data_IF_095593125121
#
_entry.id   IF_095593125121
#
_cell.length_a   1.000
_cell.length_b   1.000
_cell.length_c   1.000
_cell.angle_alpha   90.00
_cell.angle_beta   90.00
_cell.angle_gamma   90.00
#
_symmetry.space_group_name_H-M   'P 1'
#
loop_
_entity.id
_entity.type
_entity.pdbx_description
1 polymer ?
#
# COMPACT_ATOMS: atom_id res chain seq x y z
N UNK A 1 -40.71 25.07 -19.45
CA UNK A 1 -39.98 23.46 -19.90
C UNK A 1 -38.58 24.13 -20.42
N UNK A 2 -37.31 23.97 -20.18
CA UNK A 2 -36.36 24.64 -20.69
C UNK A 2 -35.85 23.30 -21.73
N UNK A 3 -35.60 23.37 -22.63
CA UNK A 3 -34.56 22.36 -23.56
C UNK A 3 -33.23 21.80 -23.13
N UNK A 4 -33.29 21.07 -22.49
CA UNK A 4 -32.07 20.45 -22.11
C UNK A 4 -31.57 18.66 -23.08
N UNK A 5 -31.25 18.89 -24.20
CA UNK A 5 -31.14 17.82 -24.79
C UNK A 5 -30.09 18.76 -26.02
N UNK A 6 -29.68 19.58 -25.72
CA UNK A 6 -28.08 19.96 -26.74
C UNK A 6 -27.30 18.88 -25.69
N UNK A 7 -26.91 17.79 -26.78
CA UNK A 7 -25.68 17.71 -26.73
C UNK A 7 -24.47 18.24 -26.48
N UNK A 8 -23.99 18.67 -25.46
CA UNK A 8 -23.08 19.62 -25.32
C UNK A 8 -22.07 19.29 -26.89
N UNK A 9 -21.69 21.06 -27.15
CA UNK A 9 -20.90 20.91 -28.32
C UNK A 9 -19.26 19.95 -28.37
N UNK A 10 -18.93 19.54 -26.93
CA UNK A 10 -17.67 18.88 -26.63
C UNK A 10 -18.39 16.84 -26.50
N UNK A 11 -19.22 16.19 -26.92
CA UNK A 11 -20.24 15.18 -26.70
C UNK A 11 -20.02 14.84 -28.41
N UNK A 12 -20.56 16.01 -29.14
CA UNK A 12 -20.49 15.39 -30.40
C UNK A 12 -19.20 16.03 -31.07
N UNK A 13 -18.30 17.05 -30.67
CA UNK A 13 -16.64 16.83 -30.72
C UNK A 13 -16.08 15.07 -30.61
N UNK A 14 -16.48 14.55 -29.62
CA UNK A 14 -16.17 13.10 -28.89
C UNK A 14 -16.32 12.28 -29.88
N UNK A 15 -17.88 12.05 -30.50
CA UNK A 15 -18.12 11.07 -31.36
C UNK A 15 -17.64 10.82 -32.33
N UNK A 16 -16.97 12.49 -33.32
CA UNK A 16 -16.86 12.42 -34.89
C UNK A 16 -15.58 12.78 -35.36
N UNK A 17 -15.18 13.79 -34.52
CA UNK A 17 -13.98 14.47 -34.86
C UNK A 17 -12.18 14.09 -34.32
N UNK A 18 -11.63 13.25 -35.51
CA UNK A 18 -10.27 13.04 -35.30
C UNK A 18 -9.83 14.24 -35.89
N UNK A 19 -9.10 15.07 -34.62
CA UNK A 19 -8.19 16.09 -35.05
C UNK A 19 -6.62 15.45 -35.44
N UNK A 20 -6.74 16.09 -36.68
CA UNK A 20 -4.89 16.11 -37.12
C UNK A 20 -4.14 16.78 -36.68
N UNK A 21 -2.43 16.15 -36.74
CA UNK A 21 -1.88 17.08 -35.73
C UNK A 21 -1.92 18.47 -35.85
N UNK A 22 -1.80 18.92 -36.78
CA UNK A 22 -1.84 20.16 -38.28
C UNK A 22 -2.88 20.98 -37.30
N UNK A 23 -3.63 20.46 -36.38
CA UNK A 23 -5.08 21.11 -35.70
C UNK A 23 -5.98 21.38 -36.29
N UNK A 24 -5.97 20.91 -38.02
CA UNK A 24 -7.44 21.24 -38.73
C UNK A 24 -8.44 19.17 -38.25
N UNK A 25 -9.58 20.08 -38.89
CA UNK A 25 -10.51 18.90 -38.54
C UNK A 25 -10.74 17.53 -39.97
N UNK A 26 -10.99 16.70 -39.53
CA UNK A 26 -11.11 15.96 -40.53
C UNK A 26 -12.54 16.09 -41.67
N UNK A 27 -12.10 15.98 -42.50
CA UNK A 27 -13.16 16.90 -43.58
C UNK A 27 -14.23 16.14 -43.83
N UNK A 28 -13.96 14.71 -43.68
CA UNK A 28 -15.27 13.74 -43.53
C UNK A 28 -16.38 13.73 -42.61
N UNK A 29 -15.22 14.08 -41.11
CA UNK A 29 -16.07 14.26 -40.37
C UNK A 29 -16.68 15.18 -39.97
N UNK A 30 -16.38 16.57 -40.85
CA UNK A 30 -17.45 17.87 -40.75
C UNK A 30 -18.16 17.99 -41.72
N UNK A 31 -18.37 17.25 -42.85
CA UNK A 31 -19.49 16.73 -43.50
C UNK A 31 -20.87 16.20 -42.50
N UNK A 32 -20.07 14.83 -42.29
CA UNK A 32 -20.90 14.24 -41.72
C UNK A 32 -21.86 15.02 -40.61
N UNK A 33 -21.06 15.89 -39.63
CA UNK A 33 -21.24 16.95 -38.61
C UNK A 33 -22.68 17.62 -38.89
N UNK A 34 -22.28 18.05 -40.35
CA UNK A 34 -23.40 19.03 -41.12
C UNK A 34 -24.87 17.67 -41.57
N UNK A 35 -24.77 16.62 -42.16
CA UNK A 35 -25.71 15.88 -42.09
C UNK A 35 -26.47 15.73 -40.95
N UNK A 36 -25.92 15.58 -39.90
CA UNK A 36 -26.63 14.99 -38.45
C UNK A 36 -27.29 16.41 -38.55
N UNK A 37 -27.13 17.51 -38.11
CA UNK A 37 -27.26 18.69 -38.36
C UNK A 37 -29.12 18.70 -38.96
N UNK A 38 -28.89 18.25 -40.32
CA UNK A 38 -29.80 18.67 -41.44
C UNK A 38 -31.27 16.98 -40.77
N UNK A 39 -30.57 16.57 -40.63
CA UNK A 39 -30.85 14.96 -40.04
C UNK A 39 -32.52 15.26 -38.79
N UNK A 40 -31.38 16.09 -38.20
CA UNK A 40 -32.16 16.68 -36.95
C UNK A 40 -33.78 17.52 -37.11
N UNK A 41 -32.52 18.66 -37.91
CA UNK A 41 -33.73 19.90 -38.33
C UNK A 41 -35.54 18.81 -39.35
N UNK A 42 -34.98 18.42 -39.99
CA UNK A 42 -35.76 17.13 -40.86
C UNK A 42 -37.08 16.80 -39.84
N UNK A 43 -36.16 15.94 -38.93
CA UNK A 43 -36.62 15.13 -38.04
C UNK A 43 -38.24 16.12 -37.09
N UNK A 44 -37.30 17.18 -36.83
CA UNK A 44 -38.07 18.31 -35.94
C UNK A 44 -39.34 18.56 -36.83
N UNK A 45 -39.00 19.25 -38.29
CA UNK A 45 -39.84 19.44 -39.05
C UNK A 45 -41.33 18.81 -39.61
N UNK A 46 -41.17 17.39 -39.45
CA UNK A 46 -41.79 16.18 -39.84
C UNK A 46 -42.47 15.64 -38.64
N UNK A 47 -42.39 15.23 -37.47
CA UNK A 47 -42.36 14.67 -36.30
C UNK A 47 -42.68 15.69 -35.12
N UNK A 48 -42.61 16.79 -35.13
CA UNK A 48 -42.58 17.94 -34.30
C UNK A 48 -41.42 17.83 -33.41
N UNK A 49 -40.68 16.46 -32.99
CA UNK A 49 -40.26 16.56 -31.84
C UNK A 49 -38.47 15.47 -32.95
N UNK A 50 -37.28 15.59 -32.62
CA UNK A 50 -36.49 14.36 -32.79
C UNK A 50 -36.24 12.82 -32.23
N UNK A 51 -37.31 11.93 -32.93
CA UNK A 51 -37.19 10.89 -31.99
C UNK A 51 -36.00 9.77 -32.25
N UNK A 52 -35.25 9.80 -33.23
CA UNK A 52 -34.47 8.95 -33.28
C UNK A 52 -33.59 8.88 -32.43
N UNK A 53 -33.23 7.47 -32.17
CA UNK A 53 -31.97 6.74 -31.44
C UNK A 53 -30.50 7.43 -32.18
N UNK A 54 -29.64 7.90 -31.13
CA UNK A 54 -28.27 8.17 -31.94
C UNK A 54 -27.89 6.56 -32.78
N UNK A 55 -28.01 5.65 -32.53
CA UNK A 55 -27.43 4.38 -33.07
C UNK A 55 -28.31 4.59 -34.79
N UNK A 56 -29.58 4.79 -34.58
CA UNK A 56 -30.07 4.91 -35.93
C UNK A 56 -29.62 6.23 -36.97
N UNK A 57 -29.93 7.69 -36.30
CA UNK A 57 -28.88 8.56 -36.85
C UNK A 57 -27.70 8.23 -37.29
N UNK A 58 -26.54 7.41 -36.41
CA UNK A 58 -26.15 7.17 -36.76
C UNK A 58 -25.50 5.82 -38.03
N UNK A 59 -26.36 5.33 -38.31
CA UNK A 59 -26.73 4.57 -39.32
C UNK A 59 -27.17 5.13 -40.69
N UNK A 60 -27.95 5.88 -40.37
CA UNK A 60 -28.28 7.01 -41.46
C UNK A 60 -27.57 7.90 -42.28
N UNK A 61 -26.70 8.34 -41.30
CA UNK A 61 -25.22 9.52 -41.32
C UNK A 61 -24.42 9.19 -42.11
N UNK A 62 -23.90 7.96 -41.08
CA UNK A 62 -22.52 7.03 -41.98
C UNK A 62 -22.99 6.10 -42.41
N UNK A 63 -23.94 5.62 -42.69
CA UNK A 63 -24.58 4.63 -43.19
C UNK A 63 -23.66 3.11 -43.14
N UNK A 64 -24.32 2.02 -43.26
CA UNK A 64 -23.07 0.72 -43.09
C UNK A 64 -21.57 0.67 -43.64
N UNK A 65 -21.03 1.83 -43.04
CA UNK A 65 -19.48 1.23 -43.44
C UNK A 65 -18.94 0.44 -42.74
N UNK A 66 -19.51 -1.11 -43.77
CA UNK A 66 -18.11 -1.84 -43.38
C UNK A 66 -17.44 -1.43 -42.89
N UNK A 67 -17.09 -2.64 -42.00
CA UNK A 67 -15.12 -1.92 -41.41
C UNK A 67 -13.64 -2.29 -42.44
N UNK A 68 -14.13 -2.04 -43.51
CA UNK A 68 -13.15 -2.09 -45.07
C UNK A 68 -13.73 -0.80 -45.70
N UNK A 69 -13.43 0.31 -44.58
CA UNK A 69 -13.55 1.76 -46.28
C UNK A 69 -12.32 1.66 -46.55
N UNK A 70 -12.38 1.01 -47.88
CA UNK A 70 -10.89 1.60 -49.04
C UNK A 70 -10.28 2.35 -49.16
N UNK A 71 -9.40 2.38 -48.50
CA UNK A 71 -8.31 3.71 -48.74
C UNK A 71 -7.54 3.26 -47.61
N UNK A 72 -7.59 2.65 -46.55
CA UNK A 72 -6.55 2.13 -45.97
C UNK A 72 -5.88 1.17 -46.84
N UNK A 73 -4.37 1.17 -47.00
CA UNK A 73 -4.11 0.02 -47.78
C UNK A 73 -4.05 -1.28 -46.96
N UNK A 74 -3.55 -2.34 -47.90
CA UNK A 74 -3.73 -3.69 -47.40
C UNK A 74 -3.88 -3.76 -45.62
N UNK A 75 -4.41 -3.70 -44.90
CA UNK A 75 -4.48 -3.23 -43.06
C UNK A 75 -3.22 -3.77 -42.86
N UNK A 76 -2.70 -3.40 -41.57
CA UNK A 76 -1.68 -4.46 -41.08
C UNK A 76 -2.05 -5.46 -40.74
N UNK A 77 -1.62 -6.86 -41.67
CA UNK A 77 -1.71 -7.65 -41.70
C UNK A 77 -1.49 -8.60 -40.16
N UNK A 78 -2.55 -9.40 -39.42
CA UNK A 78 -2.77 -10.08 -38.76
C UNK A 78 -1.51 -10.75 -38.00
N UNK A 79 -0.68 -10.19 -37.12
CA UNK A 79 0.65 -10.33 -37.03
C UNK A 79 0.74 -11.76 -37.24
N UNK A 80 1.61 -12.92 -38.08
CA UNK A 80 1.20 -14.44 -39.08
C UNK A 80 1.84 -14.70 -37.38
N UNK A 81 1.36 -16.28 -37.01
CA UNK A 81 1.39 -16.52 -36.19
C UNK A 81 2.65 -17.34 -36.49
N UNK A 82 3.93 -16.83 -36.00
CA UNK A 82 4.86 -17.51 -36.55
C UNK A 82 4.77 -18.87 -35.30
N UNK A 83 4.38 -20.05 -35.54
CA UNK A 83 4.48 -21.17 -35.08
C UNK A 83 5.68 -21.54 -34.02
N UNK A 84 6.86 -20.90 -34.52
CA UNK A 84 7.95 -21.04 -33.67
C UNK A 84 8.70 -20.17 -32.56
N UNK A 85 8.17 -19.18 -32.42
CA UNK A 85 8.86 -17.98 -31.73
C UNK A 85 8.69 -18.17 -30.49
N UNK A 86 6.30 -18.21 -31.03
CA UNK A 86 6.21 -18.09 -29.27
C UNK A 86 6.03 -19.76 -28.32
N UNK A 87 6.54 -20.32 -28.88
CA UNK A 87 6.49 -21.68 -28.55
C UNK A 87 7.67 -21.69 -27.44
N UNK A 88 8.77 -21.66 -28.27
CA UNK A 88 10.44 -21.59 -27.85
C UNK A 88 10.33 -20.29 -26.17
N UNK A 89 9.88 -19.03 -26.58
CA UNK A 89 9.44 -18.40 -25.34
C UNK A 89 8.40 -18.84 -24.29
N UNK A 90 7.50 -19.65 -24.91
CA UNK A 90 6.37 -20.14 -23.85
C UNK A 90 7.43 -21.55 -22.95
N UNK A 91 8.41 -21.95 -23.69
CA UNK A 91 8.98 -23.32 -23.05
C UNK A 91 9.81 -22.53 -21.70
N UNK A 92 10.75 -21.42 -22.19
CA UNK A 92 11.80 -20.99 -21.40
C UNK A 92 10.97 -19.90 -20.32
N UNK A 93 9.59 -19.67 -20.57
CA UNK A 93 8.52 -18.72 -19.60
C UNK A 93 8.59 -19.92 -18.42
N UNK A 94 8.05 -21.17 -18.88
CA UNK A 94 7.69 -22.42 -18.27
C UNK A 94 9.38 -23.12 -17.26
N UNK A 95 9.75 -22.74 -17.68
CA UNK A 95 11.14 -23.17 -16.86
C UNK A 95 11.61 -22.26 -15.92
N UNK A 96 12.19 -20.66 -16.40
CA UNK A 96 11.64 -19.97 -15.00
C UNK A 96 10.58 -19.79 -14.15
N UNK A 97 9.53 -20.15 -14.36
CA UNK A 97 8.42 -20.16 -13.55
C UNK A 97 8.88 -21.89 -12.22
N UNK A 98 8.98 -22.80 -13.18
CA UNK A 98 9.66 -23.45 -12.23
C UNK A 98 10.81 -23.66 -11.57
N UNK A 99 11.56 -22.83 -12.01
CA UNK A 99 12.77 -22.60 -10.91
C UNK A 99 12.55 -21.72 -10.19
N UNK A 100 11.68 -20.76 -10.32
CA UNK A 100 11.67 -19.68 -8.94
C UNK A 100 10.20 -20.54 -8.54
N UNK A 101 9.27 -21.31 -8.62
CA UNK A 101 8.83 -22.51 -7.65
C UNK A 101 9.66 -23.33 -7.08
N UNK A 102 10.72 -23.95 -6.91
CA UNK A 102 11.22 -24.36 -6.56
C UNK A 102 12.44 -23.44 -5.65
N UNK A 103 12.67 -22.35 -5.55
CA UNK A 103 13.52 -21.54 -5.00
C UNK A 103 12.32 -20.90 -3.98
N UNK A 104 11.51 -20.75 -4.61
CA UNK A 104 10.34 -20.37 -2.98
C UNK A 104 9.96 -21.74 -2.07
N UNK A 105 10.13 -22.79 -2.80
CA UNK A 105 9.69 -23.92 -1.69
C UNK A 105 11.24 -24.01 -0.79
N UNK A 106 12.46 -23.87 -1.61
CA UNK A 106 13.73 -23.47 -0.37
C UNK A 106 13.96 -22.77 0.52
N UNK A 107 13.72 -21.24 0.02
CA UNK A 107 13.42 -20.21 1.30
C UNK A 107 12.39 -20.58 2.07
N UNK A 108 11.20 -20.86 1.62
CA UNK A 108 10.38 -21.41 2.43
C UNK A 108 10.68 -22.30 3.69
N UNK A 109 11.28 -23.58 3.02
CA UNK A 109 12.05 -24.63 4.28
C UNK A 109 13.17 -23.58 4.82
N UNK A 110 13.87 -22.94 4.60
CA UNK A 110 15.26 -22.26 5.47
C UNK A 110 14.54 -21.67 6.27
N UNK A 111 13.32 -20.47 5.86
CA UNK A 111 12.27 -19.66 6.98
C UNK A 111 11.72 -20.67 8.66
N UNK A 112 11.29 -21.75 7.81
CA UNK A 112 10.71 -22.74 8.84
C UNK A 112 11.59 -23.07 9.51
N UNK A 113 13.09 -23.56 9.29
CA UNK A 113 13.94 -24.21 10.10
C UNK A 113 14.18 -22.80 11.21
N UNK A 114 14.64 -21.40 10.59
CA UNK A 114 15.10 -20.48 11.65
C UNK A 114 14.44 -19.47 12.05
N UNK A 115 12.83 -19.92 12.14
CA UNK A 115 11.51 -19.64 12.88
C UNK A 115 11.93 -19.94 14.03
N UNK A 116 11.55 -21.79 14.90
CA UNK A 116 11.62 -21.78 15.69
C UNK A 116 13.00 -21.54 16.89
N UNK A 117 14.49 -21.75 15.88
CA UNK A 117 15.49 -21.16 16.84
C UNK A 117 15.18 -19.38 17.72
N UNK A 118 14.74 -18.96 16.59
CA UNK A 118 14.83 -16.97 16.43
C UNK A 118 13.67 -17.37 18.14
N UNK A 119 12.27 -17.99 17.92
CA UNK A 119 11.23 -17.87 19.13
C UNK A 119 12.14 -18.35 20.23
N UNK A 120 12.90 -19.73 20.36
CA UNK A 120 13.55 -20.30 21.51
C UNK A 120 14.51 -19.22 21.48
N UNK A 121 15.51 -18.08 20.90
CA UNK A 121 16.50 -17.13 21.52
C UNK A 121 15.48 -15.83 22.18
N UNK A 122 14.87 -15.98 21.55
CA UNK A 122 13.93 -14.33 21.61
C UNK A 122 13.08 -14.84 23.09
N UNK A 123 12.80 -16.11 24.09
CA UNK A 123 11.89 -16.50 25.10
C UNK A 123 13.47 -16.91 25.98
N UNK A 124 14.58 -17.18 25.46
CA UNK A 124 15.76 -17.32 26.60
C UNK A 124 16.48 -15.58 26.71
N UNK A 125 16.17 -14.59 25.88
CA UNK A 125 16.86 -13.44 26.00
C UNK A 125 15.87 -12.82 27.27
N UNK A 126 14.49 -13.27 27.43
CA UNK A 126 13.36 -12.28 28.23
C UNK A 126 13.55 -13.40 29.55
N UNK A 127 14.00 -14.35 29.52
CA UNK A 127 14.18 -14.98 30.83
C UNK A 127 15.86 -14.52 31.16
N UNK A 128 16.60 -14.35 30.15
CA UNK A 128 17.84 -13.33 31.42
C UNK A 128 17.75 -12.18 31.60
N UNK A 129 16.97 -11.10 30.67
CA UNK A 129 16.16 -10.35 31.59
C UNK A 129 15.25 -10.08 32.93
N UNK A 130 14.63 -11.24 32.84
CA UNK A 130 14.16 -11.01 33.96
C UNK A 130 14.85 -11.55 35.28
N UNK A 131 15.97 -12.82 35.05
CA UNK A 131 16.57 -12.99 36.18
C UNK A 131 17.69 -11.77 36.42
N UNK A 132 18.34 -11.05 35.38
CA UNK A 132 19.11 -9.77 35.86
C UNK A 132 18.16 -9.00 36.43
N UNK A 133 17.14 -8.48 36.26
CA UNK A 133 16.64 -7.45 36.91
C UNK A 133 16.22 -8.22 38.73
N UNK A 134 16.25 -9.51 38.76
CA UNK A 134 15.75 -10.10 39.87
C UNK A 134 16.99 -9.47 40.85
N UNK A 135 18.47 -10.42 40.46
CA UNK A 135 19.71 -10.49 41.19
C UNK A 135 19.68 -9.19 41.52
N UNK A 136 19.96 -8.44 40.60
CA UNK A 136 20.11 -6.36 40.93
C UNK A 136 19.17 -6.18 41.88
N UNK A 137 17.67 -6.41 41.83
CA UNK A 137 16.89 -6.51 42.94
C UNK A 137 17.45 -6.68 44.14
N UNK A 138 17.53 -8.18 44.20
CA UNK A 138 17.89 -8.93 45.48
C UNK A 138 18.99 -7.98 46.04
N UNK A 139 20.50 -7.74 45.42
CA UNK A 139 21.72 -6.66 45.95
C UNK A 139 21.00 -5.88 46.79
N UNK A 140 20.43 -4.80 45.82
CA UNK A 140 19.85 -3.33 46.31
C UNK A 140 19.01 -3.69 47.55
N UNK A 141 17.81 -4.49 47.94
CA UNK A 141 17.93 -4.95 49.27
C UNK A 141 18.40 -5.19 50.09
N UNK A 142 19.17 -6.25 50.02
CA UNK A 142 20.55 -6.59 50.90
C UNK A 142 21.30 -5.53 51.36
N UNK A 143 21.55 -4.49 50.58
CA UNK A 143 22.32 -3.26 50.62
C UNK A 143 21.40 -2.47 51.38
N UNK A 144 20.43 -2.42 51.53
CA UNK A 144 19.47 -1.65 52.26
C UNK A 144 19.73 -2.00 53.64
N UNK A 145 19.49 -3.37 53.68
CA UNK A 145 19.57 -4.26 55.15
C UNK A 145 20.58 -4.04 55.81
N UNK A 146 21.64 -4.38 55.08
CA UNK A 146 22.88 -4.52 55.96
C UNK A 146 23.28 -2.25 55.98
N UNK A 147 22.84 -1.59 55.46
CA UNK A 147 22.95 -0.34 55.79
C UNK A 147 22.33 0.22 57.35
N UNK A 148 21.08 -0.38 57.07
CA UNK A 148 19.74 -0.50 58.22
C UNK A 148 20.49 -1.11 59.82
N UNK A 149 21.31 -2.25 59.11
CA UNK A 149 21.43 -2.94 60.35
C UNK A 149 22.83 -1.83 61.14
N UNK A 150 23.84 -1.84 60.19
CA UNK A 150 25.21 -0.82 60.61
C UNK A 150 24.75 0.30 60.84
N UNK A 151 23.46 1.07 61.07
CA UNK A 151 23.08 2.55 61.52
C UNK A 151 22.65 2.05 62.91
N UNK A 152 21.79 0.98 63.16
CA UNK A 152 21.17 0.61 64.06
C UNK A 152 22.52 0.41 65.17
N UNK A 153 23.83 -0.38 64.90
CA UNK A 153 24.36 -0.57 65.65
C UNK A 153 25.12 0.39 65.93
N UNK A 154 25.40 1.47 65.23
CA UNK A 154 26.19 2.76 65.15
C UNK A 154 25.50 3.56 66.26
N UNK A 155 23.95 3.48 66.51
CA UNK A 155 23.61 4.25 67.33
C UNK A 155 22.96 3.63 68.45
N UNK A 156 23.18 2.19 68.52
CA UNK A 156 23.69 1.36 69.82
C UNK A 156 25.31 1.66 70.59
N UNK A 157 25.83 2.02 69.80
CA UNK A 157 27.00 1.92 70.78
C UNK A 157 27.36 2.98 71.34
N UNK A 158 26.93 4.46 70.55
CA UNK A 158 26.57 5.64 70.85
C UNK A 158 26.36 6.07 71.81
N UNK A 159 24.78 5.11 72.55
CA UNK A 159 24.06 4.93 73.38
C UNK A 159 25.08 4.52 74.41
N UNK A 160 25.85 3.66 74.25
CA UNK A 160 26.68 2.75 75.24
C UNK A 160 27.67 3.81 75.59
N UNK A 161 28.30 4.49 75.07
CA UNK A 161 29.53 5.29 75.21
C UNK A 161 28.83 6.51 75.94
N UNK A 162 27.66 7.57 75.67
CA UNK A 162 26.99 8.28 76.24
C UNK A 162 27.20 7.59 77.49
N UNK A 163 26.31 6.36 78.00
CA UNK A 163 25.97 6.21 78.93
C UNK A 163 27.11 6.07 80.18
N UNK A 164 28.19 5.37 79.79
CA UNK A 164 29.40 4.94 80.32
C UNK A 164 30.33 6.48 80.78
N UNK A 165 29.93 7.45 79.83
CA UNK A 165 30.43 8.95 79.77
C UNK A 165 29.78 9.68 80.91
N UNK A 166 28.57 9.51 80.88
CA UNK A 166 27.43 9.88 82.35
C UNK A 166 27.92 9.76 83.48
N UNK A 167 27.93 8.50 83.44
CA UNK A 167 28.22 7.29 85.01
C UNK A 167 29.94 7.61 85.30
N UNK A 168 30.86 7.89 84.38
CA UNK A 168 32.44 8.57 85.40
C UNK A 168 31.99 9.91 85.52
N UNK A 169 31.17 10.71 84.72
CA UNK A 169 31.20 12.35 85.06
C UNK A 169 30.31 12.13 86.37
N UNK A 170 29.43 11.52 87.15
CA UNK A 170 28.89 11.27 88.06
C UNK A 170 29.79 10.67 89.23
N UNK A 171 30.71 9.83 89.26
CA UNK A 171 31.55 9.03 89.86
C UNK A 171 32.61 10.15 90.81
N UNK A 172 32.95 11.17 89.18
CA UNK A 172 33.89 12.39 89.70
C UNK A 172 33.06 13.07 90.94
N UNK A 173 31.80 13.58 90.42
CA UNK A 173 31.42 14.63 91.93
C UNK A 173 30.90 14.31 92.62
N UNK A 174 31.00 12.90 92.85
CA UNK A 174 30.58 12.59 94.44
C UNK A 174 31.99 12.41 95.21
N UNK A 175 33.28 12.51 94.16
CA UNK A 175 34.23 12.43 94.72
C UNK A 175 35.20 13.74 95.66
N UNK A 176 34.05 14.41 95.77
CA UNK A 176 34.31 15.93 95.75
C UNK A 176 33.87 16.41 97.21
#
# INVERSE_FOLDING_TARGET
>A
MTDDYSLSRREVEMILCVRHKDGSWDPEAAANYEEFKELHKSQIEKEGADNLSLKEAYLLVMKEKSGYHRRLGPGPQPPRKGRGQCTEMRVEIAVEIQQLQQKEVALHGQVGEFQPANSELKAEIERMKSKAIERDNKVKQELIERERKHKKEAIEREKKIRAEVMEMLRNLNRGI
#
